data_IF_940967331420
#
_entry.id   IF_940967331420
#
_cell.length_a   1.000
_cell.length_b   1.000
_cell.length_c   1.000
_cell.angle_alpha   90.00
_cell.angle_beta   90.00
_cell.angle_gamma   90.00
#
_symmetry.space_group_name_H-M   'P 1'
#
loop_
_entity.id
_entity.type
_entity.pdbx_description
1 polymer ?
#
# COMPACT_ATOMS: atom_id res chain seq x y z
N UNK A 1 -3.47 -7.23 -6.51
CA UNK A 1 -4.23 -8.62 -5.72
C UNK A 1 -4.92 -7.54 -4.25
N UNK A 2 -4.76 -6.83 -3.85
CA UNK A 2 -5.48 -6.26 -2.45
C UNK A 2 -6.80 -5.36 -3.40
N UNK A 3 -6.28 -4.66 -4.74
CA UNK A 3 -7.97 -4.05 -4.76
C UNK A 3 -9.33 -5.18 -5.00
N UNK A 4 -8.74 -6.13 -5.99
CA UNK A 4 -10.23 -7.32 -5.70
C UNK A 4 -9.91 -7.58 -4.89
N UNK A 5 -9.50 -7.93 -3.58
CA UNK A 5 -9.70 -8.31 -2.10
C UNK A 5 -11.20 -7.45 -1.47
N UNK A 6 -10.68 -5.96 -1.64
CA UNK A 6 -10.99 -4.91 -1.09
C UNK A 6 -12.17 -4.77 -1.72
N UNK A 7 -12.53 -5.22 -3.21
CA UNK A 7 -14.13 -4.85 -3.55
C UNK A 7 -14.84 -6.51 -3.57
N UNK A 8 -14.02 -7.55 -3.31
CA UNK A 8 -15.21 -8.70 -3.09
C UNK A 8 -15.51 -8.47 -1.69
N UNK A 9 -14.86 -7.75 -0.44
CA UNK A 9 -15.75 -8.30 1.00
C UNK A 9 -16.53 -6.61 1.20
N UNK A 10 -16.80 -5.96 0.15
CA UNK A 10 -18.32 -4.86 -0.03
C UNK A 10 -19.00 -5.24 1.70
N UNK A 11 -17.96 -4.57 2.64
CA UNK A 11 -18.34 -4.11 4.12
C UNK A 11 -18.70 -3.04 4.19
N UNK A 12 -19.53 -1.90 4.69
CA UNK A 12 -19.28 -0.96 5.19
C UNK A 12 -18.60 -0.55 6.56
N UNK A 13 -18.05 -1.61 7.39
CA UNK A 13 -17.41 -1.78 8.52
C UNK A 13 -15.55 -2.15 8.45
N UNK A 14 -15.94 -2.17 7.27
CA UNK A 14 -14.37 -2.75 6.74
C UNK A 14 -13.55 -1.92 5.91
N UNK A 15 -12.71 -1.75 6.13
CA UNK A 15 -11.50 -0.83 5.66
C UNK A 15 -10.39 -1.43 5.34
N UNK A 16 -9.85 -1.22 4.15
CA UNK A 16 -8.09 -1.52 4.07
C UNK A 16 -7.61 -0.77 4.01
N UNK A 17 -6.52 -0.23 4.90
CA UNK A 17 -5.79 0.71 4.59
C UNK A 17 -4.14 0.13 4.02
N UNK A 18 -3.33 0.83 3.04
CA UNK A 18 -2.09 0.23 2.70
C UNK A 18 -1.18 1.84 2.69
N UNK A 19 -0.23 1.03 3.90
CA UNK A 19 0.73 2.76 4.23
C UNK A 19 2.10 2.01 3.56
N UNK A 20 2.80 2.69 2.28
CA UNK A 20 3.85 2.75 2.05
C UNK A 20 4.87 3.62 2.69
N UNK A 21 5.89 3.07 3.26
CA UNK A 21 7.19 3.10 4.23
C UNK A 21 8.41 3.19 3.70
N UNK A 22 8.16 3.27 2.30
CA UNK A 22 9.28 3.95 1.33
C UNK A 22 10.12 5.03 2.18
N UNK A 23 11.24 5.20 2.84
CA UNK A 23 11.71 6.54 2.85
C UNK A 23 11.82 7.93 1.68
N UNK A 24 12.36 7.61 0.68
CA UNK A 24 11.56 8.16 -0.77
C UNK A 24 10.38 8.65 -0.56
N UNK A 25 9.48 8.65 0.49
CA UNK A 25 8.50 9.69 0.69
C UNK A 25 7.45 9.42 -0.98
N UNK A 26 6.59 10.67 -0.99
CA UNK A 26 5.72 10.57 -2.17
C UNK A 26 6.73 10.40 -3.77
N UNK A 27 7.87 10.91 -4.02
CA UNK A 27 8.83 10.60 -5.02
C UNK A 27 8.99 9.10 -5.02
N UNK A 28 8.61 8.13 -4.35
CA UNK A 28 8.93 6.83 -4.26
C UNK A 28 7.74 5.99 -4.46
N UNK A 29 6.77 6.05 -3.76
CA UNK A 29 5.34 5.71 -3.49
C UNK A 29 4.26 6.12 -4.12
N UNK A 30 4.42 7.74 -4.89
CA UNK A 30 3.17 8.27 -5.41
C UNK A 30 2.95 7.58 -7.18
N UNK A 31 3.99 7.76 -7.91
CA UNK A 31 4.20 7.10 -9.22
C UNK A 31 3.28 5.23 -9.01
N UNK A 32 3.26 4.74 -8.09
CA UNK A 32 2.96 3.16 -8.11
C UNK A 32 1.67 3.54 -7.48
N UNK A 33 1.20 4.45 -6.71
CA UNK A 33 -0.01 4.68 -6.32
C UNK A 33 -1.21 5.30 -7.13
N UNK A 34 -0.43 5.68 -8.06
CA UNK A 34 -1.09 6.66 -9.45
C UNK A 34 -1.47 5.62 -10.43
N UNK A 35 -0.42 4.72 -10.64
CA UNK A 35 -0.63 3.57 -11.49
C UNK A 35 -1.14 2.26 -11.07
N UNK A 36 -1.18 2.28 -9.47
CA UNK A 36 -2.51 1.39 -9.19
C UNK A 36 -3.80 1.63 -8.93
N UNK A 37 -3.80 3.05 -9.07
CA UNK A 37 -5.61 3.83 -8.73
C UNK A 37 -6.28 2.79 -8.05
N UNK A 38 -5.86 2.89 -6.78
CA UNK A 38 -6.56 1.70 -5.86
C UNK A 38 -7.80 2.64 -5.00
N UNK A 39 -9.23 1.69 -5.10
CA UNK A 39 -10.13 2.42 -4.41
C UNK A 39 -10.23 2.21 -2.65
N UNK A 40 -9.38 1.98 -2.32
CA UNK A 40 -8.97 2.20 -0.85
C UNK A 40 -8.06 2.96 -0.68
N UNK A 41 -7.95 3.30 0.84
CA UNK A 41 -7.25 4.38 1.75
C UNK A 41 -5.31 3.95 1.30
N UNK A 42 -4.75 4.98 0.45
CA UNK A 42 -3.41 4.73 0.78
C UNK A 42 -2.93 5.67 1.30
N UNK A 43 -1.88 5.42 2.30
CA UNK A 43 -1.07 6.46 3.36
C UNK A 43 0.58 6.01 2.76
N UNK A 44 1.28 7.50 2.59
CA UNK A 44 2.76 7.66 2.75
C UNK A 44 3.43 7.85 4.10
N UNK A 45 4.02 6.81 4.96
CA UNK A 45 4.35 6.83 6.00
C UNK A 45 6.11 6.71 6.26
N UNK A 46 6.74 7.88 5.32
CA UNK A 46 8.25 8.17 4.78
C UNK A 46 9.31 7.53 6.22
N UNK A 47 8.30 8.12 7.23
CA UNK A 47 9.06 7.82 8.64
C UNK A 47 9.06 6.90 9.65
N UNK A 48 8.45 5.67 9.18
CA UNK A 48 8.36 4.35 9.47
C UNK A 48 7.44 4.29 10.76
N UNK A 49 6.63 5.34 11.41
CA UNK A 49 5.72 5.56 12.08
C UNK A 49 4.95 4.89 12.82
N UNK A 50 4.21 3.93 11.44
CA UNK A 50 3.57 2.85 11.77
C UNK A 50 3.90 1.58 12.17
N UNK A 51 5.20 1.16 10.85
CA UNK A 51 6.11 0.08 11.95
C UNK A 51 6.51 0.24 13.55
N UNK A 52 7.07 1.14 13.82
CA UNK A 52 7.59 1.68 14.71
C UNK A 52 6.08 1.36 16.05
N UNK A 53 4.69 1.90 15.88
CA UNK A 53 3.67 2.15 16.58
C UNK A 53 3.22 0.94 16.93
N UNK A 54 3.61 -0.38 16.00
CA UNK A 54 2.92 -1.60 15.67
C UNK A 54 4.00 -2.66 15.75
N UNK A 55 5.34 -2.40 16.68
CA UNK A 55 6.29 -3.13 16.38
C UNK A 55 6.60 -3.79 15.15
N UNK A 56 6.29 -3.39 14.14
CA UNK A 56 6.27 -4.27 13.11
C UNK A 56 7.76 -4.56 12.62
N UNK A 57 8.13 -5.67 12.71
CA UNK A 57 9.89 -6.28 12.16
C UNK A 57 10.41 -5.96 10.49
N UNK A 58 9.25 -6.11 9.63
CA UNK A 58 9.78 -6.44 8.60
C UNK A 58 8.34 -5.39 7.48
N UNK A 59 8.74 -4.73 6.62
CA UNK A 59 7.93 -4.18 5.29
C UNK A 59 7.58 -5.39 4.16
N UNK A 60 6.30 -5.70 4.39
CA UNK A 60 6.23 -6.96 2.51
C UNK A 60 5.55 -6.40 1.51
N UNK A 61 6.68 -6.26 0.34
CA UNK A 61 6.26 -5.63 -0.61
C UNK A 61 5.65 -6.67 -1.48
N UNK A 62 4.69 -6.65 -2.45
CA UNK A 62 4.68 -7.70 -3.53
C UNK A 62 4.31 -6.67 -4.59
N UNK A 63 5.79 -6.92 -5.69
CA UNK A 63 5.80 -6.31 -6.81
C UNK A 63 4.94 -7.25 -7.87
N UNK A 64 4.27 -7.05 -8.45
CA UNK A 64 3.50 -7.60 -10.31
C UNK A 64 4.93 -7.45 -10.55
N UNK A 65 5.45 -8.42 -11.23
CA UNK A 65 6.45 -8.55 -12.48
C UNK A 65 5.50 -8.26 -13.60
N UNK A 66 5.21 -7.40 -14.56
CA UNK A 66 4.82 -7.15 -15.70
C UNK A 66 5.90 -7.67 -16.27
N UNK A 67 5.42 -8.60 -17.36
CA UNK A 67 5.74 -9.29 -18.30
C UNK A 67 6.94 -8.19 -19.25
N UNK A 68 7.68 -7.96 -19.20
CA UNK A 68 8.50 -7.47 -20.90
C UNK A 68 7.64 -8.50 -21.86
N UNK A 69 7.17 -8.02 -22.52
CA UNK A 69 6.97 -8.29 -24.39
C UNK A 69 8.30 -7.41 -25.16
#
# INVERSE_FOLDING_TARGET
>A
MWQRIYEEIIDPNFVLICAAEDTGGEAAAGPIFDAANPTYIQVIDENHLISSAFNFVNVRSEERRVGKE
#
